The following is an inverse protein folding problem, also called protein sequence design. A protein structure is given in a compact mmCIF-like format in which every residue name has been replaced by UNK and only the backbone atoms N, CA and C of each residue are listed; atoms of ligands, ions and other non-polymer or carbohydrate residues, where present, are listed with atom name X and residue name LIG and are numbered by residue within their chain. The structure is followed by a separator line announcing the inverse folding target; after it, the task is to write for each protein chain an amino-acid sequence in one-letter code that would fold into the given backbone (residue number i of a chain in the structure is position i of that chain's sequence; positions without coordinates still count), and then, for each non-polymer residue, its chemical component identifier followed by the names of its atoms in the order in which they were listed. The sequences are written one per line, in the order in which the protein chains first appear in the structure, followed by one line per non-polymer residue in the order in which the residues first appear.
data_IF_820847908162
#
_entry.id   IF_820847908162
#
_cell.length_a   1.000
_cell.length_b   1.000
_cell.length_c   1.000
_cell.angle_alpha   90.00
_cell.angle_beta   90.00
_cell.angle_gamma   90.00
#
_symmetry.space_group_name_H-M   'P 1'
#
loop_
_entity.id
_entity.type
_entity.pdbx_description
1 polymer ?
#
# COMPACT_ATOMS: atom_id res chain seq x y z
N UNK A 1 14.49 13.14 8.75
CA UNK A 1 15.28 12.64 10.04
C UNK A 1 16.24 11.08 9.58
N UNK A 2 15.43 10.39 8.68
CA UNK A 2 16.16 8.76 8.71
C UNK A 2 17.59 9.02 7.69
N UNK A 3 17.34 9.77 6.73
CA UNK A 3 18.37 10.42 5.78
C UNK A 3 19.42 10.41 6.65
N UNK A 4 19.34 11.90 7.58
CA UNK A 4 20.36 12.11 8.59
C UNK A 4 20.90 11.19 9.03
N UNK A 5 20.27 10.18 9.66
CA UNK A 5 21.02 9.28 10.73
C UNK A 5 21.94 8.27 10.15
N UNK A 6 21.70 8.19 8.46
CA UNK A 6 22.58 7.08 7.71
C UNK A 6 21.66 6.26 7.19
N UNK A 7 20.50 6.38 7.67
CA UNK A 7 19.28 5.03 6.88
C UNK A 7 19.10 5.49 5.08
N UNK A 8 19.45 4.47 4.96
CA UNK A 8 18.86 4.62 2.92
C UNK A 8 17.30 4.67 2.58
N UNK A 9 16.93 6.13 2.33
CA UNK A 9 15.69 6.35 1.87
C UNK A 9 15.56 5.96 0.09
N UNK A 10 14.39 5.66 -0.26
CA UNK A 10 14.09 5.82 -1.70
C UNK A 10 13.31 6.29 -2.00
N UNK A 11 12.84 7.59 -2.01
CA UNK A 11 11.48 8.79 -2.20
C UNK A 11 12.02 10.06 -1.88
N UNK A 12 11.64 10.45 -2.69
CA UNK A 12 11.11 12.06 -2.68
C UNK A 12 9.78 12.60 -3.19
N UNK A 13 9.46 14.27 -2.52
CA UNK A 13 7.88 14.59 -2.52
C UNK A 13 7.89 14.64 -4.73
N UNK A 14 7.07 14.27 -4.74
CA UNK A 14 7.08 14.42 -6.18
C UNK A 14 7.71 13.72 -7.33
N UNK A 15 7.85 12.75 -6.95
CA UNK A 15 8.76 11.40 -7.74
C UNK A 15 7.61 10.89 -8.69
N UNK A 16 8.06 10.15 -10.00
CA UNK A 16 7.67 9.27 -11.11
C UNK A 16 7.19 8.06 -10.47
N UNK A 17 5.96 7.98 -11.12
CA UNK A 17 5.42 6.53 -11.21
C UNK A 17 6.95 5.49 -11.62
N UNK A 18 7.41 5.61 -12.72
CA UNK A 18 9.16 5.46 -12.59
C UNK A 18 9.82 5.38 -11.75
N UNK A 19 9.96 6.30 -10.90
CA UNK A 19 11.18 6.10 -10.07
C UNK A 19 10.51 5.77 -9.28
N UNK A 20 9.15 5.59 -8.37
CA UNK A 20 8.65 4.88 -7.78
C UNK A 20 9.21 3.02 -7.46
N UNK A 21 8.33 2.72 -9.02
CA UNK A 21 9.03 1.29 -9.41
C UNK A 21 10.61 0.85 -9.60
N UNK A 22 11.24 1.98 -9.67
CA UNK A 22 13.10 1.63 -9.67
C UNK A 22 12.85 1.85 -7.80
N UNK A 23 12.50 2.60 -7.25
CA UNK A 23 12.61 3.03 -5.95
C UNK A 23 12.53 1.61 -5.28
N UNK A 24 11.49 0.75 -5.40
CA UNK A 24 10.73 -0.39 -5.21
C UNK A 24 11.84 -2.02 -5.21
N UNK A 25 12.62 -1.37 -6.59
CA UNK A 25 13.41 -2.44 -6.61
C UNK A 25 14.33 -2.52 -5.75
N UNK A 26 15.23 -0.96 -5.30
CA UNK A 26 16.26 -0.67 -4.72
C UNK A 26 16.51 -0.77 -3.61
N UNK A 27 14.92 -1.05 -2.44
CA UNK A 27 14.41 -1.57 -0.73
C UNK A 27 15.18 -3.03 -1.19
N UNK A 28 15.38 -4.17 -2.39
CA UNK A 28 15.80 -5.03 -2.33
C UNK A 28 16.93 -5.41 -2.77
N UNK A 29 17.71 -3.82 -2.61
CA UNK A 29 19.52 -4.11 -3.23
C UNK A 29 20.34 -3.31 -2.03
N UNK A 30 20.25 -3.99 -1.06
CA UNK A 30 21.32 -3.48 0.19
C UNK A 30 22.20 -4.16 0.70
N UNK A 31 23.19 -4.26 1.36
CA UNK A 31 24.03 -4.91 2.12
C UNK A 31 25.28 -4.87 1.90
N UNK A 32 26.61 -5.40 1.97
CA UNK A 32 27.87 -4.77 2.11
C UNK A 32 28.42 -4.93 0.42
N UNK A 33 29.07 -4.55 -0.17
CA UNK A 33 29.56 -4.08 -1.57
C UNK A 33 30.51 -5.95 -2.12
N UNK A 34 29.48 -6.49 -2.58
CA UNK A 34 30.11 -7.71 -3.06
C UNK A 34 29.18 -9.50 -2.23
N UNK A 35 28.12 -8.66 -1.86
CA UNK A 35 27.59 -10.54 -0.52
C UNK A 35 26.51 -10.64 -2.10
N UNK A 36 26.93 -11.55 -2.70
CA UNK A 36 25.67 -11.81 -3.28
C UNK A 36 24.55 -12.39 -2.56
N UNK A 37 23.46 -12.25 -2.73
CA UNK A 37 22.15 -12.39 -2.29
C UNK A 37 21.59 -11.62 -1.13
N UNK A 38 22.67 -10.45 -0.67
CA UNK A 38 22.03 -9.73 0.42
C UNK A 38 21.04 -8.55 0.06
N UNK A 39 19.81 -8.24 0.61
CA UNK A 39 18.47 -7.73 0.87
C UNK A 39 17.59 -7.96 1.69
N UNK A 40 16.66 -7.27 2.16
CA UNK A 40 15.69 -7.62 2.81
C UNK A 40 15.16 -9.45 2.95
N UNK A 41 15.47 -9.69 4.20
CA UNK A 41 14.82 -10.77 4.93
C UNK A 41 13.46 -10.98 5.65
N UNK A 42 13.17 -9.73 5.60
CA UNK A 42 11.53 -9.39 6.05
C UNK A 42 10.93 -7.67 5.12
N UNK A 43 9.39 -8.29 4.75
CA UNK A 43 8.96 -6.98 3.81
C UNK A 43 7.85 -6.55 5.29
N UNK A 44 8.16 -5.02 5.35
CA UNK A 44 7.21 -4.31 5.75
C UNK A 44 6.52 -4.08 4.94
N UNK A 45 4.93 -3.93 4.65
CA UNK A 45 4.27 -3.39 3.13
C UNK A 45 3.15 -2.69 3.39
N UNK A 46 2.52 -1.79 2.62
CA UNK A 46 1.54 -0.66 2.76
C UNK A 46 1.01 -0.47 1.56
N UNK A 47 -0.08 -1.58 1.27
CA UNK A 47 -0.78 -1.82 -0.37
C UNK A 47 0.11 -2.65 -1.22
N UNK A 48 0.79 -3.50 -0.45
CA UNK A 48 1.24 -4.88 -1.35
C UNK A 48 2.49 -4.29 -2.60
N UNK A 49 2.69 -3.75 -2.33
CA UNK A 49 3.28 -3.12 -3.77
C UNK A 49 5.14 -3.52 -4.14
N UNK A 50 5.74 -3.64 -3.30
CA UNK A 50 6.75 -4.40 -2.93
C UNK A 50 6.60 -6.07 -2.99
N UNK A 51 5.73 -6.64 -2.05
CA UNK A 51 5.29 -7.99 -2.39
C UNK A 51 4.58 -8.38 -4.07
N UNK A 52 4.02 -7.44 -4.58
CA UNK A 52 3.35 -8.14 -5.57
C UNK A 52 4.67 -7.55 -6.92
N UNK A 53 5.63 -6.68 -7.08
CA UNK A 53 7.03 -6.62 -7.64
C UNK A 53 7.46 -7.96 -7.32
N UNK A 54 7.93 -8.85 -6.41
CA UNK A 54 8.48 -10.29 -6.09
C UNK A 54 7.62 -11.29 -6.94
N UNK A 55 6.28 -10.70 -6.28
CA UNK A 55 5.83 -12.38 -6.96
C UNK A 55 5.30 -12.16 -8.42
N UNK A 56 4.87 -11.22 -9.00
CA UNK A 56 4.90 -10.91 -10.06
C UNK A 56 6.42 -11.13 -11.10
N UNK A 57 7.61 -10.27 -10.85
CA UNK A 57 8.97 -10.98 -11.36
C UNK A 57 8.93 -12.27 -11.35
N UNK A 58 8.98 -12.89 -10.29
CA UNK A 58 9.57 -14.00 -10.31
C UNK A 58 8.75 -15.09 -11.37
N UNK A 59 7.05 -14.62 -11.78
CA UNK A 59 6.36 -15.47 -12.30
C UNK A 59 6.60 -15.14 -13.71
N UNK A 60 7.52 -13.81 -14.06
CA UNK A 60 7.79 -13.49 -15.46
C UNK A 60 8.94 -13.72 -15.90
N UNK A 61 9.83 -14.31 -14.94
CA UNK A 61 11.09 -15.27 -15.30
C UNK A 61 10.67 -16.51 -15.87
N UNK A 62 9.64 -16.79 -16.04
CA UNK A 62 9.17 -18.30 -16.72
C UNK A 62 8.18 -18.00 -17.75
N UNK A 63 7.42 -16.92 -17.36
CA UNK A 63 6.51 -16.58 -18.64
C UNK A 63 6.37 -14.93 -18.61
N UNK A 64 6.93 -14.45 -19.48
CA UNK A 64 7.57 -13.15 -19.79
C UNK A 64 5.83 -12.27 -20.44
N UNK A 65 4.90 -13.02 -21.13
CA UNK A 65 3.64 -12.51 -21.67
C UNK A 65 2.97 -11.86 -20.68
N UNK A 66 3.27 -12.53 -19.20
CA UNK A 66 2.41 -12.01 -18.10
C UNK A 66 2.54 -10.18 -17.99
N UNK A 67 3.31 -10.01 -18.79
CA UNK A 67 4.08 -8.08 -18.48
C UNK A 67 3.61 -7.46 -20.26
N UNK A 68 2.18 -8.31 -20.98
CA UNK A 68 2.08 -7.47 -22.69
C UNK A 68 1.17 -6.42 -22.55
N UNK A 69 0.48 -6.80 -21.59
CA UNK A 69 -1.05 -6.14 -21.50
C UNK A 69 -1.27 -5.36 -20.45
N UNK A 70 -0.73 -4.41 -19.94
CA UNK A 70 -0.85 -3.51 -18.87
C UNK A 70 -2.18 -2.84 -18.61
N UNK A 71 -2.99 -3.02 -18.30
CA UNK A 71 -4.33 -2.36 -17.78
C UNK A 71 -4.76 -0.50 -16.94
N UNK A 72 -3.07 -0.34 -16.51
CA UNK A 72 -2.79 1.22 -15.77
C UNK A 72 -1.36 1.74 -16.86
N UNK A 73 -1.20 2.70 -16.33
CA UNK A 73 -0.33 3.52 -16.29
C UNK A 73 1.24 2.82 -15.43
N UNK A 74 -0.25 3.20 -14.12
CA UNK A 74 1.02 2.49 -13.12
C UNK A 74 1.47 0.87 -13.82
N UNK A 75 0.99 0.48 -14.26
CA UNK A 75 1.25 -1.35 -14.39
C UNK A 75 1.92 -0.98 -15.85
N UNK A 76 2.15 -0.12 -16.67
CA UNK A 76 2.92 -0.19 -17.74
C UNK A 76 4.38 0.26 -17.18
N UNK A 77 4.81 1.34 -16.19
CA UNK A 77 5.61 1.69 -15.65
C UNK A 77 6.43 0.27 -14.65
N UNK A 78 5.18 -0.33 -14.07
CA UNK A 78 5.86 -1.39 -13.28
C UNK A 78 6.57 -2.71 -14.19
N UNK A 79 5.62 -2.82 -15.36
CA UNK A 79 6.14 -4.26 -16.00
C UNK A 79 7.49 -3.29 -17.14
N UNK A 80 7.24 -2.61 -17.38
CA UNK A 80 8.92 -1.89 -18.03
C UNK A 80 10.08 -2.02 -17.16
N UNK A 81 9.49 -1.54 -15.77
CA UNK A 81 10.61 -2.06 -14.73
C UNK A 81 11.00 -3.07 -14.60
N UNK A 82 10.48 -4.43 -14.22
CA UNK A 82 10.57 -5.61 -14.82
C UNK A 82 11.11 -6.43 -15.52
N UNK A 83 10.44 -5.90 -16.51
CA UNK A 83 11.58 -6.39 -18.07
C UNK A 83 12.76 -5.54 -18.15
N UNK A 84 12.89 -4.57 -17.96
CA UNK A 84 14.18 -3.58 -17.56
C UNK A 84 15.53 -4.99 -16.79
N UNK A 85 14.95 -4.90 -15.42
CA UNK A 85 15.72 -5.83 -14.60
C UNK A 85 15.83 -7.35 -15.13
N UNK A 86 14.78 -8.04 -15.60
CA UNK A 86 15.07 -9.52 -16.26
C UNK A 86 15.98 -9.31 -17.27
N UNK A 87 16.06 -8.25 -18.17
CA UNK A 87 17.35 -8.43 -19.31
C UNK A 87 18.24 -8.10 -18.68
N UNK A 88 19.01 -7.61 -17.35
CA UNK A 88 20.09 -7.62 -16.62
C UNK A 88 20.55 -8.80 -15.99
N UNK A 89 19.47 -9.39 -15.20
CA UNK A 89 19.45 -10.48 -14.44
C UNK A 89 18.19 -11.07 -14.47
N UNK A 90 18.01 -12.23 -15.09
CA UNK A 90 16.99 -13.32 -15.49
C UNK A 90 16.17 -13.87 -14.34
N UNK A 91 17.34 -14.37 -13.33
CA UNK A 91 17.09 -15.07 -11.97
C UNK A 91 17.06 -14.08 -11.00
N UNK A 92 16.84 -12.71 -10.90
CA UNK A 92 16.98 -11.76 -10.02
C UNK A 92 15.73 -11.76 -8.76
N UNK A 93 14.30 -12.05 -9.13
CA UNK A 93 13.41 -12.16 -8.35
C UNK A 93 13.55 -13.27 -7.39
N UNK A 94 13.62 -14.61 -8.35
CA UNK A 94 13.72 -15.63 -7.81
C UNK A 94 14.93 -15.89 -6.38
N UNK A 95 16.09 -15.42 -6.94
CA UNK A 95 17.21 -15.30 -6.23
C UNK A 95 16.57 -14.44 -4.92
N UNK A 96 16.63 -12.79 -5.32
CA UNK A 96 16.23 -12.20 -4.46
C UNK A 96 14.81 -13.11 -3.20
N UNK A 97 14.21 -13.16 -3.56
CA UNK A 97 12.46 -13.81 -2.93
C UNK A 97 13.15 -15.13 -2.04
N UNK A 98 14.16 -15.89 -2.49
CA UNK A 98 14.69 -16.81 -1.51
C UNK A 98 15.48 -16.52 -0.28
N UNK A 99 16.06 -15.27 -0.31
CA UNK A 99 16.04 -14.79 1.16
C UNK A 99 14.88 -14.36 2.35
N UNK A 100 14.10 -13.81 1.44
CA UNK A 100 12.81 -13.12 2.29
C UNK A 100 11.38 -14.06 2.61
N UNK A 101 11.51 -14.26 4.52
CA UNK A 101 11.15 -15.13 5.29
C UNK A 101 9.59 -14.90 5.51
N UNK A 102 9.17 -13.30 5.14
CA UNK A 102 7.63 -13.17 5.03
C UNK A 102 7.36 -11.55 5.02
N UNK A 103 6.07 -11.17 4.83
CA UNK A 103 5.70 -10.03 5.00
C UNK A 103 4.76 -9.74 5.86
N UNK A 104 4.55 -8.74 6.63
CA UNK A 104 3.52 -7.67 7.24
C UNK A 104 3.02 -6.44 6.96
N UNK A 105 1.81 -6.61 6.79
CA UNK A 105 1.06 -5.83 5.62
C UNK A 105 0.50 -4.98 6.26
N UNK A 106 0.11 -3.39 6.26
CA UNK A 106 -0.27 -2.51 6.93
C UNK A 106 -2.00 -1.83 6.59
N UNK A 107 -1.85 -2.29 5.30
CA UNK A 107 -3.12 -1.82 4.83
C UNK A 107 -4.52 -2.88 4.07
N UNK A 108 -5.60 -2.45 4.54
CA UNK A 108 -6.60 -3.31 3.66
C UNK A 108 -6.67 -3.90 2.42
N UNK A 109 -6.32 -3.12 1.40
CA UNK A 109 -5.66 -3.58 -0.40
C UNK A 109 -4.53 -4.49 -0.26
N UNK A 110 -3.15 -4.23 0.46
CA UNK A 110 -2.56 -5.23 0.44
C UNK A 110 -3.32 -6.38 1.33
N UNK A 111 -3.74 -6.39 2.29
CA UNK A 111 -4.01 -7.66 2.92
C UNK A 111 -5.22 -8.74 1.62
N UNK A 112 -6.02 -8.01 0.88
CA UNK A 112 -6.94 -8.39 0.33
C UNK A 112 -5.85 -8.78 -0.88
N UNK A 113 -5.30 -8.55 -1.72
CA UNK A 113 -4.24 -9.21 -2.58
C UNK A 113 -3.58 -10.38 -1.94
N UNK A 114 -2.98 -10.28 -1.05
CA UNK A 114 -2.27 -11.42 0.11
C UNK A 114 -3.26 -12.19 0.24
N UNK A 115 -4.28 -12.23 0.16
CA UNK A 115 -5.48 -13.32 0.75
C UNK A 115 -5.94 -13.75 -0.92
N UNK A 116 -6.10 -13.27 -1.90
CA UNK A 116 -6.19 -13.88 -3.11
C UNK A 116 -5.09 -14.83 -3.58
N UNK A 117 -3.61 -14.56 -3.39
CA UNK A 117 -2.70 -14.91 -3.36
C UNK A 117 -2.57 -16.33 -2.38
N UNK A 118 -2.96 -16.14 -1.12
CA UNK A 118 -3.07 -17.64 -0.52
C UNK A 118 -4.08 -18.28 -1.31
N UNK A 119 -5.08 -17.91 -1.28
CA UNK A 119 -6.36 -18.74 -2.08
C UNK A 119 -6.27 -19.43 -3.43
N UNK A 120 -4.85 -19.16 -4.36
CA UNK A 120 -4.95 -19.49 -5.57
C UNK A 120 -3.62 -20.23 -5.24
N UNK A 121 -3.06 -20.27 -3.56
CA UNK A 121 -1.98 -21.06 -3.65
C UNK A 121 -0.43 -20.38 -3.81
N UNK A 122 -0.17 -19.14 -4.33
CA UNK A 122 0.56 -18.49 -4.92
C UNK A 122 1.50 -17.63 -4.14
N UNK A 123 1.40 -17.47 -3.02
CA UNK A 123 2.27 -17.15 -1.94
C UNK A 123 3.75 -17.81 -1.93
N UNK A 124 4.71 -16.78 -2.42
CA UNK A 124 6.37 -17.00 -2.27
C UNK A 124 7.04 -17.23 -1.03
N UNK A 125 6.47 -16.56 0.15
CA UNK A 125 6.78 -16.26 1.26
C UNK A 125 5.33 -16.21 2.56
N UNK A 126 5.63 -16.08 3.62
CA UNK A 126 4.42 -15.98 4.53
C UNK A 126 4.45 -14.86 4.88
N UNK A 127 2.72 -14.42 4.85
CA UNK A 127 2.28 -13.56 5.09
C UNK A 127 1.55 -13.01 5.94
N UNK A 128 1.43 -12.05 7.11
CA UNK A 128 1.11 -11.76 8.49
C UNK A 128 0.05 -9.81 8.18
N UNK A 129 -1.24 -10.65 8.28
CA UNK A 129 -2.05 -9.29 8.05
C UNK A 129 -1.94 -8.38 9.54
N UNK A 130 -1.37 -7.70 9.69
CA UNK A 130 -1.07 -6.65 10.55
C UNK A 130 -1.84 -5.43 10.72
N UNK A 131 -2.34 -5.34 9.31
CA UNK A 131 -4.22 -4.32 9.36
C UNK A 131 -5.28 -4.63 10.21
N UNK A 132 -5.51 -5.94 10.46
CA UNK A 132 -6.58 -6.53 10.99
C UNK A 132 -6.22 -6.71 13.09
N UNK A 133 -5.38 -6.32 13.29
CA UNK A 133 -5.00 -6.28 14.44
C UNK A 133 -5.67 -5.09 15.24
N UNK A 134 -6.04 -5.70 16.31
CA UNK A 134 -7.05 -4.85 17.39
C UNK A 134 -6.57 -3.33 17.18
N UNK A 135 -5.26 -3.53 17.85
CA UNK A 135 -4.21 -2.45 18.40
C UNK A 135 -3.80 -1.38 17.42
N UNK A 136 -3.87 -2.29 16.04
CA UNK A 136 -3.82 -1.01 14.72
C UNK A 136 -5.33 -0.48 13.93
N UNK A 137 -6.03 -1.61 13.48
CA UNK A 137 -6.99 -1.15 12.54
C UNK A 137 -8.26 -0.13 13.48
N UNK A 138 -8.29 -0.59 14.93
CA UNK A 138 -9.22 0.36 15.40
C UNK A 138 -8.78 1.45 16.02
N UNK A 139 -7.12 1.56 15.84
CA UNK A 139 -6.70 2.98 16.44
C UNK A 139 -5.95 3.73 15.31
N UNK A 140 -5.08 3.22 14.39
CA UNK A 140 -4.42 3.87 13.60
C UNK A 140 -5.37 4.03 12.25
N UNK A 141 -6.25 3.36 11.81
CA UNK A 141 -7.66 3.35 10.59
C UNK A 141 -8.80 4.63 11.24
N UNK A 142 -9.03 4.36 12.40
CA UNK A 142 -10.12 5.47 13.33
C UNK A 142 -9.27 6.48 12.96
N UNK A 143 -8.16 6.80 14.46
CA UNK A 143 -8.17 7.84 15.01
C UNK A 143 -6.68 8.56 14.30
N UNK A 144 -6.12 8.01 13.29
CA UNK A 144 -4.68 8.10 12.01
C UNK A 144 -5.76 8.95 11.19
N UNK A 145 -6.77 8.51 10.71
CA UNK A 145 -7.55 9.11 9.45
C UNK A 145 -8.76 10.05 9.81
N UNK A 146 -8.64 9.95 11.05
CA UNK A 146 -9.57 11.32 11.64
C UNK A 146 -8.69 12.73 11.84
N UNK A 147 -7.58 12.45 12.10
CA UNK A 147 -6.60 13.25 12.10
C UNK A 147 -6.00 14.16 10.28
N UNK A 148 -5.84 12.77 9.20
CA UNK A 148 -5.24 12.75 8.37
C UNK A 148 -5.94 13.44 7.58
N UNK A 149 -6.63 13.38 7.26
CA UNK A 149 -7.99 13.41 5.80
C UNK A 149 -8.31 14.87 6.00
N UNK A 150 -8.48 16.14 7.39
CA UNK A 150 -8.90 16.83 7.37
C UNK A 150 -7.77 18.05 7.01
N UNK A 151 -6.44 17.69 7.57
CA UNK A 151 -4.97 18.02 7.30
C UNK A 151 -4.93 17.56 5.75
N UNK A 152 -4.71 16.81 5.06
CA UNK A 152 -4.64 16.63 3.52
C UNK A 152 -5.34 17.40 2.66
N UNK A 153 -6.87 17.40 3.10
CA UNK A 153 -7.88 17.87 2.10
C UNK A 153 -7.48 20.09 2.55
N UNK A 154 -7.46 20.32 3.84
CA UNK A 154 -6.57 21.92 3.72
C UNK A 154 -5.26 22.27 3.13
N UNK A 155 -4.25 21.30 3.27
CA UNK A 155 -2.86 21.67 2.39
C UNK A 155 -3.57 21.30 0.80
N UNK A 156 -4.60 20.32 0.39
CA UNK A 156 -4.33 20.33 -1.10
C UNK A 156 -4.99 21.00 -1.95
N UNK A 157 -5.95 21.99 -0.87
CA UNK A 157 -7.25 22.35 -1.44
C UNK A 157 -7.29 24.10 -1.35
N UNK A 158 -6.51 24.16 0.17
CA UNK A 158 -6.92 25.78 0.96
C UNK A 158 -8.42 26.01 1.24
N UNK A 159 -9.07 24.79 0.96
CA UNK A 159 -10.97 25.02 1.16
C UNK A 159 -11.30 25.11 2.87
N UNK A 160 -12.20 25.83 2.93
CA UNK A 160 -12.60 25.71 4.14
C UNK A 160 -13.96 25.17 4.42
N UNK A 161 -13.78 23.89 4.94
CA UNK A 161 -15.12 23.00 5.35
C UNK A 161 -15.85 23.18 5.65
N UNK A 162 -16.40 23.68 6.83
CA UNK A 162 -17.23 24.54 7.36
C UNK A 162 -18.73 24.81 6.11
N UNK A 163 -19.60 24.19 6.67
CA UNK A 163 -21.11 24.25 5.49
C UNK A 163 -21.35 23.96 4.40
N UNK A 164 -19.96 22.69 4.14
CA UNK A 164 -19.48 21.81 2.84
C UNK A 164 -20.81 20.95 2.99
N UNK A 165 -21.13 20.19 2.28
CA UNK A 165 -21.61 18.91 1.90
C UNK A 165 -20.18 17.91 1.89
N UNK A 166 -20.08 16.83 2.59
CA UNK A 166 -19.06 16.17 2.52
C UNK A 166 -19.90 14.96 1.82
N UNK A 167 -19.66 13.84 1.36
CA UNK A 167 -19.65 12.38 1.01
C UNK A 167 -18.30 11.42 1.22
N UNK A 168 -18.79 10.66 2.23
CA UNK A 168 -17.85 9.80 3.08
C UNK A 168 -18.53 8.44 2.50
N UNK A 169 -17.84 7.52 1.37
CA UNK A 169 -17.86 6.48 1.03
C UNK A 169 -17.51 5.48 1.46
N UNK A 170 -18.12 4.41 2.19
CA UNK A 170 -17.35 3.78 3.44
C UNK A 170 -17.73 4.00 5.01
N UNK A 171 -18.34 3.11 5.84
CA UNK A 171 -18.32 3.41 7.03
C UNK A 171 -17.44 2.44 8.09
N UNK A 172 -16.59 1.72 7.57
CA UNK A 172 -15.86 1.03 8.24
C UNK A 172 -14.83 2.40 9.30
N UNK A 173 -13.33 1.09 9.89
CA UNK A 173 -13.28 2.05 10.74
C UNK A 173 -12.21 3.75 9.75
N UNK A 174 -11.58 3.79 9.10
CA UNK A 174 -11.43 5.11 8.51
C UNK A 174 -12.73 5.57 7.72
N UNK A 175 -13.90 5.31 7.31
CA UNK A 175 -14.68 6.04 7.02
C UNK A 175 -15.42 6.84 8.57
N UNK A 176 -15.93 5.72 9.63
CA UNK A 176 -16.06 6.17 10.66
C UNK A 176 -14.84 7.42 11.21
N UNK A 177 -14.05 7.48 11.22
CA UNK A 177 -12.93 8.60 12.01
C UNK A 177 -12.98 9.62 10.65
N UNK A 178 -13.17 9.49 9.27
CA UNK A 178 -13.20 10.91 8.54
C UNK A 178 -14.73 11.54 8.70
N UNK A 179 -15.65 10.54 8.34
CA UNK A 179 -17.11 11.13 8.84
C UNK A 179 -16.89 12.48 10.07
N UNK A 180 -16.66 11.68 11.32
CA UNK A 180 -16.10 12.40 12.51
C UNK A 180 -15.20 13.70 12.36
N UNK A 181 -14.41 13.76 11.37
CA UNK A 181 -13.70 14.78 11.36
C UNK A 181 -13.98 15.72 10.54
N UNK A 182 -14.38 15.34 9.84
CA UNK A 182 -15.30 16.44 8.89
C UNK A 182 -16.55 17.20 9.79
N UNK A 183 -17.83 16.46 10.23
CA UNK A 183 -18.93 16.85 11.24
C UNK A 183 -17.81 17.82 12.35
N UNK A 184 -16.84 17.60 13.06
CA UNK A 184 -16.84 18.42 13.92
C UNK A 184 -15.75 19.82 13.77
N UNK A 185 -15.76 19.51 11.94
CA UNK A 185 -15.21 20.55 11.33
C UNK A 185 -16.61 21.83 10.78
N UNK A 186 -17.90 21.48 11.06
CA UNK A 186 -18.93 21.45 10.84
C UNK A 186 -19.46 21.65 9.15
N UNK A 187 -19.04 20.78 8.92
CA UNK A 187 -19.53 19.66 7.38
C UNK A 187 -20.78 19.27 7.52
N UNK A 188 -21.62 19.08 6.66
CA UNK A 188 -22.85 18.34 6.54
C UNK A 188 -22.11 16.67 6.05
N UNK A 189 -22.12 15.91 6.48
CA UNK A 189 -21.70 14.63 6.45
C UNK A 189 -22.66 13.75 6.38
N UNK A 190 -22.95 12.75 4.38
CA UNK A 190 -22.95 12.14 4.47
C UNK A 190 -22.51 10.94 4.25
N UNK A 191 -22.95 9.46 4.39
CA UNK A 191 -22.73 8.44 4.44
C UNK A 191 -23.29 7.54 3.45
N UNK A 192 -22.53 6.86 2.63
CA UNK A 192 -22.56 5.59 1.78
C UNK A 192 -21.90 4.06 2.35
N UNK A 193 -22.85 3.08 2.39
CA UNK A 193 -22.47 1.96 3.25
C UNK A 193 -23.04 1.02 2.35
N UNK A 194 -22.46 -0.12 2.30
CA UNK A 194 -22.88 -1.84 1.63
C UNK A 194 -23.09 -2.46 2.49
N UNK A 195 -22.29 -2.59 3.84
CA UNK A 195 -22.45 -3.17 4.99
C UNK A 195 -23.49 -2.69 5.71
N UNK A 196 -24.46 -3.48 6.13
CA UNK A 196 -25.66 -3.17 7.00
C UNK A 196 -25.42 -2.72 8.34
N UNK A 197 -24.64 -3.84 8.78
CA UNK A 197 -24.39 -3.10 10.15
C UNK A 197 -23.51 -1.61 10.83
N UNK A 198 -22.47 -1.52 9.36
CA UNK A 198 -21.68 -0.24 9.51
C UNK A 198 -23.02 1.26 8.96
N UNK A 199 -23.70 0.35 7.83
CA UNK A 199 -24.78 1.58 7.84
C UNK A 199 -25.58 1.87 9.18
N UNK A 200 -26.41 0.93 9.32
CA UNK A 200 -26.86 0.89 11.10
C UNK A 200 -25.92 2.01 11.91
N UNK A 201 -24.79 1.87 12.19
CA UNK A 201 -24.11 2.61 12.88
C UNK A 201 -24.09 3.68 12.30
N UNK A 202 -23.83 4.08 11.23
CA UNK A 202 -24.07 5.48 10.72
C UNK A 202 -25.14 6.31 10.97
N UNK A 203 -26.06 5.17 11.11
CA UNK A 203 -27.75 5.90 10.94
C UNK A 203 -27.99 6.29 12.52
N UNK A 204 -27.34 5.50 13.14
CA UNK A 204 -27.65 5.43 14.95
C UNK A 204 -26.40 6.76 15.17
N UNK A 205 -25.58 7.34 14.72
CA UNK A 205 -24.42 8.28 15.14
C UNK A 205 -25.37 9.73 14.45
N UNK A 206 -26.35 9.63 13.49
CA UNK A 206 -27.12 10.44 13.12
C UNK A 206 -26.69 11.16 11.33
N UNK A 207 -25.79 10.09 10.98
CA UNK A 207 -25.22 10.78 9.66
C UNK A 207 -26.14 10.49 8.19
#
# INVERSE_FOLDING_TARGET
ALVANGTPVFAYKGETLEDYWDYTHRIFEFGAKGAEGEGPNMILDDGGDATLLMHLGKRAETDASLLNNPGSEEEVCLFNAIKAKLAVDPTWYSRKGAHIIGVTEETTTGVLRLNEMAAKGSLMFRAINVNDSVTKSKFDNLYGCRESLVDAIKRATDVMIAGKVAVVAGYGDVGKGSAQALRALSAQVWVTEIDPINALQAAMEGY
#
